data_IF_898696514990
#
_entry.id   IF_898696514990
#
_cell.length_a   1.000
_cell.length_b   1.000
_cell.length_c   1.000
_cell.angle_alpha   90.00
_cell.angle_beta   90.00
_cell.angle_gamma   90.00
#
_symmetry.space_group_name_H-M   'P 1'
#
loop_
_entity.id
_entity.type
_entity.pdbx_description
1 polymer ?
#
# COMPACT_ATOMS: atom_id res chain seq x y z
N UNK A 1 -0.85 -5.88 -3.70
CA UNK A 1 -0.70 -5.17 -2.92
C UNK A 1 -1.67 -6.13 -1.71
N UNK A 2 -2.83 -6.13 -1.52
CA UNK A 2 -3.61 -6.28 -0.27
C UNK A 2 -3.33 -7.92 0.04
N UNK A 3 -3.16 -8.64 -1.10
CA UNK A 3 -2.29 -10.25 -0.70
C UNK A 3 -1.15 -9.86 -0.20
N UNK A 4 0.27 -8.55 -0.30
CA UNK A 4 0.79 -9.12 0.25
C UNK A 4 0.70 -8.33 1.67
N UNK A 5 0.17 -7.91 1.54
CA UNK A 5 -0.43 -7.43 3.24
C UNK A 5 -0.60 -8.41 4.23
N UNK A 6 -1.96 -8.63 3.42
CA UNK A 6 -2.29 -10.03 4.33
C UNK A 6 -1.48 -11.17 4.56
N UNK A 7 -0.80 -11.49 3.83
CA UNK A 7 0.53 -12.04 3.99
C UNK A 7 1.29 -11.83 4.92
N UNK A 8 1.53 -10.82 5.22
CA UNK A 8 2.38 -10.35 6.31
C UNK A 8 2.31 -10.13 7.52
N UNK A 9 0.59 -9.51 7.66
CA UNK A 9 0.09 -9.64 8.94
C UNK A 9 -0.56 -11.47 9.07
N UNK A 10 -0.69 -12.19 8.47
CA UNK A 10 -0.65 -13.84 8.70
C UNK A 10 0.27 -13.73 9.43
N UNK A 11 1.63 -13.69 8.89
CA UNK A 11 2.84 -14.61 9.03
C UNK A 11 3.51 -14.02 10.33
N UNK A 12 3.22 -12.65 10.55
CA UNK A 12 4.10 -11.92 12.12
C UNK A 12 2.58 -12.52 13.03
N UNK A 13 1.39 -13.09 12.76
CA UNK A 13 0.71 -13.24 13.71
C UNK A 13 0.67 -14.61 14.22
N UNK A 14 1.61 -15.56 12.97
CA UNK A 14 2.11 -17.00 13.44
C UNK A 14 3.42 -16.98 13.77
N UNK A 15 4.18 -16.10 13.83
CA UNK A 15 5.62 -15.91 13.76
C UNK A 15 6.02 -16.65 12.86
N UNK A 16 5.99 -16.38 11.79
CA UNK A 16 6.36 -17.45 10.31
C UNK A 16 6.87 -16.56 9.56
N UNK A 17 7.27 -16.96 8.29
CA UNK A 17 8.22 -16.03 7.30
C UNK A 17 6.99 -16.10 6.00
N UNK A 18 6.60 -15.08 5.29
CA UNK A 18 6.08 -15.33 4.19
C UNK A 18 6.44 -15.63 3.05
N UNK A 19 5.78 -16.38 2.22
CA UNK A 19 6.68 -17.12 1.19
C UNK A 19 5.65 -16.64 -0.08
N UNK A 20 6.07 -16.23 -1.20
CA UNK A 20 5.32 -16.23 -2.45
C UNK A 20 5.34 -17.27 -3.34
N UNK A 21 4.23 -18.65 -3.35
CA UNK A 21 4.05 -19.41 -3.96
C UNK A 21 4.29 -19.35 -5.41
N UNK A 22 4.64 -19.86 -6.43
CA UNK A 22 4.20 -19.94 -7.81
C UNK A 22 3.64 -20.91 -7.94
N UNK A 23 2.75 -21.00 -8.99
CA UNK A 23 2.72 -21.99 -9.90
C UNK A 23 3.47 -22.06 -11.24
N UNK A 24 4.04 -23.11 -11.64
CA UNK A 24 4.73 -23.33 -12.85
C UNK A 24 4.22 -22.50 -14.23
N UNK A 25 5.02 -21.43 -14.84
CA UNK A 25 4.87 -20.91 -15.67
C UNK A 25 3.91 -19.36 -15.10
N UNK A 26 3.98 -19.04 -14.36
CA UNK A 26 3.57 -17.96 -13.65
C UNK A 26 3.84 -17.07 -13.15
N UNK A 27 5.19 -17.18 -13.05
CA UNK A 27 6.59 -16.81 -12.02
C UNK A 27 7.03 -15.74 -12.96
N UNK A 28 7.20 -15.63 -13.63
CA UNK A 28 7.55 -14.19 -14.78
C UNK A 28 7.04 -12.96 -14.65
N UNK A 29 5.41 -13.32 -14.54
CA UNK A 29 4.20 -12.50 -14.42
C UNK A 29 4.15 -11.90 -13.22
N UNK A 30 4.71 -12.73 -12.29
CA UNK A 30 3.86 -12.37 -10.91
C UNK A 30 5.80 -11.53 -10.80
N UNK A 31 6.72 -11.98 -11.18
CA UNK A 31 8.15 -11.08 -11.01
C UNK A 31 7.66 -9.71 -11.43
N UNK A 32 7.14 -9.70 -12.58
CA UNK A 32 7.12 -8.22 -13.27
C UNK A 32 6.15 -7.68 -12.60
N UNK A 33 5.16 -8.00 -11.88
CA UNK A 33 4.38 -6.81 -10.90
C UNK A 33 5.06 -6.69 -9.73
N UNK A 34 5.88 -7.90 -8.52
CA UNK A 34 6.81 -7.34 -7.82
C UNK A 34 8.31 -6.42 -8.15
N UNK A 35 8.22 -6.65 -9.41
CA UNK A 35 9.06 -5.34 -9.74
C UNK A 35 8.55 -4.11 -10.13
N UNK A 36 7.35 -3.91 -10.20
CA UNK A 36 6.70 -2.88 -10.35
C UNK A 36 6.24 -2.54 -8.58
N UNK A 37 6.21 -2.96 -8.29
CA UNK A 37 6.06 -2.86 -6.55
C UNK A 37 7.25 -2.18 -5.63
N UNK A 38 8.53 -2.80 -6.43
CA UNK A 38 9.46 -2.71 -5.31
C UNK A 38 10.00 -0.69 -6.12
N UNK A 39 9.41 -0.49 -7.10
CA UNK A 39 9.88 0.71 -7.90
C UNK A 39 8.86 1.98 -6.99
N UNK A 40 7.70 0.84 -6.52
CA UNK A 40 6.67 1.94 -6.16
C UNK A 40 6.66 2.38 -4.30
N UNK A 41 7.57 0.50 -3.92
CA UNK A 41 6.90 0.47 -2.28
C UNK A 41 8.36 -0.09 -1.81
N UNK A 42 9.74 0.40 -1.78
CA UNK A 42 10.69 -0.11 -2.13
C UNK A 42 10.71 -1.05 -0.87
N UNK A 43 10.51 -0.71 0.35
CA UNK A 43 10.26 -1.44 1.63
C UNK A 43 9.67 -2.62 1.40
N UNK A 44 8.42 -2.95 0.31
CA UNK A 44 7.59 -4.28 0.39
C UNK A 44 8.45 -5.26 0.38
N UNK A 45 9.58 -5.42 -0.78
CA UNK A 45 10.17 -6.67 -0.78
C UNK A 45 10.79 -7.15 0.38
N UNK A 46 10.92 -6.59 1.25
CA UNK A 46 11.52 -7.22 2.96
C UNK A 46 10.72 -8.25 3.89
N UNK A 47 9.25 -8.27 3.69
CA UNK A 47 8.32 -8.67 3.98
C UNK A 47 7.78 -10.13 3.32
N UNK A 48 8.77 -10.32 2.33
CA UNK A 48 7.98 -11.87 1.40
C UNK A 48 9.45 -12.64 0.98
N UNK A 49 9.36 -13.90 0.74
CA UNK A 49 10.42 -14.65 0.36
C UNK A 49 10.06 -15.22 -0.89
N UNK A 50 10.58 -15.10 -2.05
CA UNK A 50 10.12 -16.26 -3.01
C UNK A 50 10.14 -17.71 -3.13
N UNK A 51 9.34 -18.20 -3.37
CA UNK A 51 9.64 -19.81 -2.99
C UNK A 51 9.83 -20.39 -4.12
N UNK A 52 11.28 -21.12 -3.60
CA UNK A 52 11.83 -22.53 -4.98
C UNK A 52 10.68 -23.27 -5.37
N UNK A 53 11.19 -24.05 -6.25
CA UNK A 53 10.11 -24.77 -7.26
C UNK A 53 10.05 -25.89 -6.58
N UNK A 54 8.72 -26.52 -6.22
CA UNK A 54 8.37 -27.77 -6.28
C UNK A 54 8.50 -28.28 -4.68
N UNK A 55 8.36 -27.34 -3.71
CA UNK A 55 8.86 -26.83 -2.10
C UNK A 55 7.74 -27.84 -1.52
N UNK A 56 8.11 -29.13 -0.85
CA UNK A 56 6.51 -29.65 -0.03
C UNK A 56 5.88 -29.01 0.65
N UNK A 57 4.59 -28.85 0.51
CA UNK A 57 3.57 -28.05 0.84
C UNK A 57 2.59 -28.68 1.54
N UNK A 58 2.03 -28.02 3.16
CA UNK A 58 0.55 -28.54 3.12
C UNK A 58 0.07 -27.60 3.25
N UNK A 59 -0.82 -28.22 1.98
CA UNK A 59 -2.19 -27.21 2.24
C UNK A 59 -3.49 -27.33 2.80
N UNK A 60 -3.70 -26.00 3.49
CA UNK A 60 -4.77 -25.72 4.50
C UNK A 60 -6.04 -25.12 4.31
N UNK A 61 -6.99 -25.49 4.06
CA UNK A 61 -8.37 -24.43 3.86
C UNK A 61 -8.17 -23.92 4.98
N UNK A 62 -8.30 -21.95 4.21
CA UNK A 62 -8.37 -21.18 5.02
C UNK A 62 -9.51 -19.60 4.33
N UNK A 63 -10.02 -19.19 4.70
CA UNK A 63 -11.03 -18.01 4.41
C UNK A 63 -11.84 -18.46 3.51
N UNK A 64 -12.61 -19.61 3.34
CA UNK A 64 -13.38 -19.59 2.19
C UNK A 64 -14.12 -19.30 1.20
N UNK A 65 -14.17 -17.36 1.31
CA UNK A 65 -14.50 -16.43 0.40
C UNK A 65 -13.65 -15.29 0.13
N UNK A 66 -13.51 -14.48 -0.95
CA UNK A 66 -14.22 -12.96 -0.56
C UNK A 66 -12.94 -12.21 0.76
N UNK A 67 -14.15 -12.19 1.54
CA UNK A 67 -13.99 -11.04 2.77
C UNK A 67 -13.86 -11.67 4.23
N UNK A 68 -14.25 -13.04 3.99
CA UNK A 68 -14.40 -13.90 5.54
C UNK A 68 -12.95 -13.85 5.91
N UNK A 69 -13.27 -13.51 7.72
CA UNK A 69 -11.82 -13.74 8.48
C UNK A 69 -12.09 -15.02 9.12
N UNK A 70 -11.07 -15.58 9.10
CA UNK A 70 -10.89 -17.09 9.82
C UNK A 70 -9.20 -16.61 10.57
N UNK A 71 -9.17 -16.64 11.53
CA UNK A 71 -8.16 -16.37 12.54
C UNK A 71 -6.78 -16.85 12.33
N UNK A 72 -6.13 -17.12 12.07
CA UNK A 72 -4.53 -17.71 12.05
C UNK A 72 -4.15 -18.17 13.30
N UNK A 73 -4.48 -17.99 14.61
CA UNK A 73 -4.16 -18.45 15.34
C UNK A 73 -3.97 -19.96 15.71
N UNK A 74 -5.78 -20.28 15.13
CA UNK A 74 -5.45 -22.21 14.81
C UNK A 74 -4.96 -23.02 13.91
N UNK A 75 -3.90 -21.84 13.70
CA UNK A 75 -2.50 -22.82 12.92
C UNK A 75 -1.26 -22.37 13.82
N UNK A 76 -1.34 -21.93 15.01
CA UNK A 76 -0.22 -21.78 15.83
C UNK A 76 0.42 -23.00 16.03
N UNK A 77 -0.36 -24.61 16.49
CA UNK A 77 0.11 -25.50 16.65
C UNK A 77 0.79 -26.49 15.63
N UNK A 78 -0.07 -25.87 13.94
CA UNK A 78 0.68 -26.88 13.16
C UNK A 78 2.42 -26.65 12.90
N UNK A 79 3.07 -27.79 12.97
CA UNK A 79 4.18 -27.73 12.76
C UNK A 79 4.48 -28.67 11.47
N UNK A 80 4.46 -28.19 10.47
CA UNK A 80 4.49 -28.57 9.21
C UNK A 80 5.10 -27.17 8.62
N UNK A 81 6.03 -27.37 7.85
CA UNK A 81 7.55 -26.28 7.36
C UNK A 81 6.83 -25.02 6.87
N UNK A 82 6.10 -25.77 5.64
CA UNK A 82 5.17 -24.56 4.33
C UNK A 82 4.05 -25.19 4.73
N UNK A 83 3.00 -24.29 4.71
CA UNK A 83 1.93 -24.19 4.98
C UNK A 83 1.32 -23.10 4.04
N UNK A 84 0.60 -24.13 2.41
CA UNK A 84 -0.13 -23.30 1.89
C UNK A 84 -1.39 -22.83 2.02
N UNK A 85 -1.66 -21.54 2.63
CA UNK A 85 -3.40 -21.20 2.56
C UNK A 85 -4.05 -21.46 1.54
N UNK A 86 -5.15 -22.15 1.06
CA UNK A 86 -5.64 -21.89 0.20
C UNK A 86 -7.23 -20.61 0.13
N UNK A 87 -6.84 -19.83 0.17
CA UNK A 87 -7.94 -18.67 0.14
C UNK A 87 -7.68 -17.57 -1.17
N UNK A 88 -9.27 -17.84 -1.45
CA UNK A 88 -9.30 -16.80 -2.85
C UNK A 88 -8.78 -15.67 -3.12
N UNK A 89 -9.07 -15.05 -2.38
CA UNK A 89 -8.69 -13.02 -2.18
C UNK A 89 -8.43 -12.89 -1.01
N UNK A 90 -8.17 -13.47 0.31
CA UNK A 90 -7.65 -12.54 1.33
C UNK A 90 -8.05 -11.41 1.96
N UNK A 91 -9.50 -10.86 1.82
CA UNK A 91 -9.66 -9.56 0.95
C UNK A 91 -9.68 -9.03 2.80
N UNK A 92 -9.55 -9.50 3.73
CA UNK A 92 -10.08 -9.17 5.30
C UNK A 92 -9.06 -8.41 5.71
N UNK A 93 -9.68 -6.81 6.38
CA UNK A 93 -8.61 -6.14 6.63
C UNK A 93 -7.96 -6.92 8.17
N UNK A 94 -8.68 -7.66 9.30
CA UNK A 94 -8.62 -7.89 10.03
C UNK A 94 -7.31 -9.22 10.28
N UNK A 95 -6.58 -9.60 9.46
CA UNK A 95 -5.65 -10.41 9.10
C UNK A 95 -3.57 -9.35 9.73
N UNK A 96 -4.24 -7.91 9.35
CA UNK A 96 -3.41 -6.78 9.20
C UNK A 96 -3.15 -5.53 10.12
N UNK A 97 -4.74 -5.65 10.63
CA UNK A 97 -4.75 -4.10 10.93
C UNK A 97 -4.21 -3.69 12.56
N UNK A 98 -3.66 -4.90 13.65
CA UNK A 98 -2.43 -4.84 14.60
C UNK A 98 -1.20 -4.57 13.89
N UNK A 99 -1.09 -4.83 12.38
CA UNK A 99 0.14 -4.15 11.90
C UNK A 99 -0.27 -3.18 11.34
N UNK A 100 -0.84 -1.80 11.04
CA UNK A 100 -1.38 -1.14 10.52
C UNK A 100 -0.31 0.09 10.62
N UNK A 101 1.16 0.15 11.94
CA UNK A 101 2.12 0.84 11.73
C UNK A 101 3.05 0.25 11.16
N UNK A 102 3.13 -0.90 10.88
CA UNK A 102 4.55 -1.28 10.35
C UNK A 102 3.91 -1.19 8.96
N UNK A 103 2.94 -1.69 8.35
CA UNK A 103 2.28 -1.46 7.05
C UNK A 103 2.96 -0.23 6.28
N UNK A 104 2.24 0.66 7.23
CA UNK A 104 2.49 2.60 6.31
C UNK A 104 4.00 2.76 6.66
N UNK A 105 4.99 1.94 7.58
CA UNK A 105 6.58 2.19 6.91
C UNK A 105 7.00 1.38 5.62
N UNK A 106 6.03 0.32 5.55
CA UNK A 106 6.49 -0.86 4.59
C UNK A 106 5.87 -0.26 3.18
N UNK A 107 4.44 0.37 3.36
CA UNK A 107 4.54 1.37 1.91
C UNK A 107 4.62 2.88 1.70
N UNK A 108 5.74 3.03 2.53
CA UNK A 108 6.10 4.18 2.27
C UNK A 108 6.59 4.34 0.49
N UNK A 109 6.31 5.35 0.14
CA UNK A 109 6.49 5.49 -1.68
C UNK A 109 7.67 5.88 -1.36
N UNK A 110 8.63 5.20 -2.58
CA UNK A 110 9.92 5.73 -3.35
C UNK A 110 10.32 7.04 -3.10
N UNK A 111 11.46 7.23 -3.26
CA UNK A 111 12.35 8.86 -3.25
C UNK A 111 11.40 9.38 -4.67
N UNK A 112 11.49 8.98 -5.90
CA UNK A 112 11.31 9.09 -6.74
C UNK A 112 9.75 8.91 -7.02
N UNK A 113 8.89 8.36 -6.84
CA UNK A 113 7.81 8.67 -6.91
C UNK A 113 7.09 9.70 -5.90
N UNK A 114 7.30 9.73 -4.65
CA UNK A 114 7.28 11.51 -3.63
C UNK A 114 7.64 12.69 -4.42
N UNK A 115 8.65 12.60 -5.30
CA UNK A 115 9.16 13.78 -5.79
C UNK A 115 7.90 13.71 -7.33
N UNK A 116 8.29 12.91 -7.61
CA UNK A 116 6.76 12.85 -9.25
C UNK A 116 5.55 12.92 -8.72
N UNK A 117 4.98 12.46 -7.33
CA UNK A 117 3.69 12.69 -6.85
C UNK A 117 3.42 14.24 -6.02
N UNK A 118 4.90 15.25 -5.73
CA UNK A 118 4.75 16.10 -4.90
C UNK A 118 4.33 17.05 -6.27
N UNK A 119 5.07 17.03 -7.64
CA UNK A 119 4.78 17.89 -8.70
C UNK A 119 3.45 18.05 -8.75
N UNK A 120 2.47 17.12 -8.56
CA UNK A 120 1.41 17.18 -9.43
C UNK A 120 0.36 17.71 -8.62
N UNK A 121 1.02 16.92 -7.32
CA UNK A 121 0.16 17.27 -5.71
C UNK A 121 0.44 18.77 -5.43
N UNK A 122 1.00 19.33 -5.35
CA UNK A 122 1.41 20.79 -5.55
C UNK A 122 0.88 21.59 -5.97
N UNK A 123 0.88 21.35 -7.56
CA UNK A 123 -0.31 21.93 -8.56
C UNK A 123 -2.03 22.38 -8.24
N UNK A 124 -2.34 20.47 -7.59
CA UNK A 124 -3.35 20.76 -6.92
C UNK A 124 -3.85 21.61 -6.14
N UNK A 125 -2.93 21.33 -5.47
CA UNK A 125 -2.73 22.34 -3.88
C UNK A 125 -2.51 23.59 -3.73
N UNK A 126 -1.76 24.37 -5.00
CA UNK A 126 -1.48 25.81 -5.06
C UNK A 126 -3.05 26.27 -5.46
N UNK A 127 -3.78 25.36 -6.43
CA UNK A 127 -5.18 25.38 -7.42
C UNK A 127 -6.10 25.09 -6.95
N UNK A 128 -6.29 24.33 -5.51
CA UNK A 128 -7.56 24.20 -5.10
C UNK A 128 -7.26 23.65 -3.87
N UNK A 129 -8.02 24.44 -2.98
CA UNK A 129 -8.02 24.03 -1.57
C UNK A 129 -8.95 23.49 -0.99
N UNK A 130 -10.43 23.31 -2.05
CA UNK A 130 -11.59 22.67 -1.33
C UNK A 130 -12.04 21.99 -2.12
N UNK A 131 -11.74 20.41 -2.51
CA UNK A 131 -11.36 19.33 -3.93
C UNK A 131 -12.38 18.21 -3.32
N UNK A 132 -12.96 17.44 -4.10
CA UNK A 132 -13.90 16.46 -3.96
C UNK A 132 -12.92 15.57 -5.11
N UNK A 133 -12.49 14.47 -4.34
CA UNK A 133 -11.82 13.03 -5.23
C UNK A 133 -12.42 11.94 -5.36
N UNK A 134 -13.16 11.81 -6.59
CA UNK A 134 -14.14 10.66 -7.03
C UNK A 134 -13.28 9.54 -7.98
N UNK A 135 -12.97 8.42 -7.47
CA UNK A 135 -12.40 7.49 -7.74
C UNK A 135 -13.66 6.21 -8.27
N UNK A 136 -13.46 5.81 -9.83
CA UNK A 136 -14.36 5.00 -9.93
C UNK A 136 -13.66 4.06 -10.92
N UNK A 137 -13.96 2.65 -10.14
CA UNK A 137 -13.53 1.39 -10.80
C UNK A 137 -14.95 0.55 -11.42
N UNK A 138 -14.71 0.73 -13.02
CA UNK A 138 -15.89 0.13 -13.79
C UNK A 138 -15.64 -1.11 -14.82
N UNK A 139 -15.01 -1.33 -15.32
CA UNK A 139 -14.21 -1.96 -16.23
C UNK A 139 -14.88 -3.45 -16.01
N UNK A 140 -13.72 -4.28 -15.35
CA UNK A 140 -13.99 -5.64 -14.66
C UNK A 140 -15.02 -5.45 -13.91
N UNK A 141 -15.69 -4.36 -13.12
CA UNK A 141 -17.00 -4.48 -12.28
C UNK A 141 -18.12 -4.42 -13.05
N UNK A 142 -18.23 -4.17 -14.51
CA UNK A 142 -19.71 -4.40 -14.94
C UNK A 142 -19.56 -6.17 -15.37
N UNK A 143 -18.20 -6.95 -15.89
CA UNK A 143 -18.42 -8.13 -16.25
C UNK A 143 -18.55 -8.96 -14.59
N UNK A 144 -18.24 -8.70 -13.77
CA UNK A 144 -19.12 -8.95 -12.45
C UNK A 144 -20.28 -8.66 -11.85
N UNK A 145 -21.13 -7.54 -12.94
CA UNK A 145 -22.11 -7.21 -12.04
C UNK A 145 -22.45 -6.55 -10.82
N UNK A 146 -21.04 -5.50 -10.47
CA UNK A 146 -20.90 -5.15 -9.26
C UNK A 146 -21.21 -3.28 -9.51
N UNK A 147 -20.73 -3.34 -10.49
CA UNK A 147 -20.36 -1.78 -11.39
C UNK A 147 -21.30 -0.79 -11.05
N UNK A 148 -20.94 0.44 -9.78
CA UNK A 148 -21.67 1.41 -9.64
C UNK A 148 -22.61 1.81 -10.27
N UNK A 149 -23.78 2.00 -10.23
CA UNK A 149 -24.87 3.21 -10.74
C UNK A 149 -24.51 4.75 -11.58
N UNK A 150 -24.69 5.01 -12.53
CA UNK A 150 -24.22 6.67 -12.43
C UNK A 150 -25.12 7.36 -12.06
N UNK A 151 -26.58 7.25 -11.68
CA UNK A 151 -27.44 8.24 -10.99
C UNK A 151 -27.06 8.23 -9.44
N UNK A 152 -26.79 7.31 -9.06
CA UNK A 152 -26.64 7.47 -7.68
C UNK A 152 -25.25 7.85 -7.04
N UNK A 153 -24.18 7.51 -7.97
CA UNK A 153 -22.64 8.11 -7.96
C UNK A 153 -22.75 9.56 -7.73
N UNK A 154 -23.50 10.29 -8.77
CA UNK A 154 -23.65 11.44 -9.19
C UNK A 154 -24.49 12.26 -7.87
N UNK A 155 -25.56 11.76 -7.60
CA UNK A 155 -26.32 12.13 -6.32
C UNK A 155 -25.68 12.35 -5.10
N UNK A 156 -25.19 10.61 -4.60
CA UNK A 156 -23.72 10.89 -3.74
C UNK A 156 -23.06 11.84 -3.69
N UNK A 157 -21.71 12.49 -4.82
CA UNK A 157 -21.08 13.25 -4.59
C UNK A 157 -21.97 14.50 -5.05
N UNK A 158 -22.66 15.21 -5.45
CA UNK A 158 -23.56 16.47 -5.58
C UNK A 158 -23.75 16.74 -3.95
N UNK A 159 -24.35 15.39 -3.44
CA UNK A 159 -25.27 15.51 -2.15
C UNK A 159 -23.65 15.88 -0.62
N UNK A 160 -22.65 15.08 -1.03
CA UNK A 160 -21.58 15.47 0.06
C UNK A 160 -21.14 16.70 -0.57
N UNK A 161 -20.76 17.18 -1.80
CA UNK A 161 -20.25 18.45 -2.37
C UNK A 161 -21.16 19.23 -1.55
N UNK A 162 -22.50 19.29 -1.57
CA UNK A 162 -23.13 20.91 -1.01
C UNK A 162 -22.91 20.82 1.13
N UNK A 163 -23.47 19.62 1.32
CA UNK A 163 -22.82 19.34 2.48
C UNK A 163 -21.28 19.90 3.53
N UNK A 164 -20.66 19.41 2.61
CA UNK A 164 -19.22 20.36 2.90
C UNK A 164 -18.98 21.21 2.07
N UNK A 165 -19.73 22.07 1.65
CA UNK A 165 -19.83 23.30 0.30
C UNK A 165 -17.73 23.41 -0.36
N UNK A 166 -18.11 22.07 -0.50
CA UNK A 166 -16.90 21.39 -1.86
C UNK A 166 -17.56 22.10 -3.42
N UNK A 167 -16.58 22.58 -4.12
CA UNK A 167 -17.13 23.18 -5.08
C UNK A 167 -16.36 22.39 -6.38
N UNK A 168 -15.43 22.36 -6.56
CA UNK A 168 -14.64 21.75 -7.40
C UNK A 168 -14.36 19.86 -7.17
N UNK A 169 -13.95 19.55 -8.30
CA UNK A 169 -13.94 17.54 -8.46
C UNK A 169 -13.06 17.57 -9.46
N UNK A 170 -12.64 16.06 -8.67
CA UNK A 170 -11.12 15.44 -9.41
C UNK A 170 -12.14 14.25 -9.86
N UNK A 171 -11.71 13.64 -11.30
CA UNK A 171 -12.72 12.57 -11.50
C UNK A 171 -11.32 11.48 -12.08
N UNK A 172 -11.48 10.06 -12.02
CA UNK A 172 -10.09 8.79 -12.03
C UNK A 172 -10.74 7.85 -11.98
N UNK A 173 -10.39 6.67 -13.01
CA UNK A 173 -10.82 5.32 -12.91
C UNK A 173 -10.49 4.60 -14.04
N UNK A 174 -10.93 4.19 -14.59
CA UNK A 174 -10.56 2.84 -15.60
C UNK A 174 -11.40 3.12 -17.11
N UNK A 175 -12.85 3.82 -16.74
CA UNK A 175 -13.92 3.83 -17.89
C UNK A 175 -14.41 5.22 -18.07
N UNK A 176 -12.94 5.94 -19.68
CA UNK A 176 -13.14 7.26 -19.47
C UNK A 176 -14.65 8.00 -20.02
N UNK A 177 -15.57 6.83 -20.87
CA UNK A 177 -17.04 7.47 -21.10
C UNK A 177 -17.77 7.42 -20.25
N UNK A 178 -17.32 6.46 -19.34
CA UNK A 178 -17.98 6.30 -18.20
C UNK A 178 -17.84 8.35 -17.16
N UNK A 179 -16.69 8.59 -16.73
CA UNK A 179 -16.11 9.48 -16.24
C UNK A 179 -16.43 10.85 -16.83
N UNK A 180 -16.51 10.99 -18.37
CA UNK A 180 -17.04 12.07 -18.44
C UNK A 180 -18.60 12.23 -18.82
N UNK A 181 -19.14 11.34 -19.05
CA UNK A 181 -20.86 11.09 -17.80
C UNK A 181 -21.04 11.88 -17.18
N UNK A 182 -20.05 11.23 -16.75
CA UNK A 182 -20.80 11.40 -14.74
C UNK A 182 -20.30 12.92 -14.33
N UNK A 183 -18.95 13.64 -15.10
CA UNK A 183 -18.80 15.07 -15.26
C UNK A 183 -20.16 15.77 -15.59
N UNK A 184 -20.46 15.31 -16.47
CA UNK A 184 -21.57 16.79 -17.21
C UNK A 184 -23.02 16.10 -16.52
N UNK A 185 -23.14 15.01 -15.72
CA UNK A 185 -24.17 15.04 -14.89
C UNK A 185 -23.93 15.63 -13.53
N UNK A 186 -23.06 15.56 -12.55
CA UNK A 186 -22.65 16.21 -11.73
C UNK A 186 -22.35 17.85 -12.31
N UNK A 187 -22.27 18.04 -13.14
CA UNK A 187 -22.16 19.82 -13.29
C UNK A 187 -23.97 20.21 -13.08
N UNK A 188 -24.37 19.62 -14.29
CA UNK A 188 -25.66 19.54 -14.21
C UNK A 188 -27.09 19.54 -13.49
N UNK A 189 -26.92 18.30 -12.60
CA UNK A 189 -27.91 18.12 -11.52
C UNK A 189 -27.49 18.75 -10.07
N UNK A 190 -25.84 19.16 -9.99
CA UNK A 190 -25.46 19.80 -8.79
C UNK A 190 -25.80 21.29 -9.33
N UNK A 191 -26.24 21.75 -10.34
CA UNK A 191 -26.26 23.23 -10.70
C UNK A 191 -24.71 23.86 -10.44
N UNK A 192 -23.76 23.33 -10.93
CA UNK A 192 -22.28 24.16 -10.60
C UNK A 192 -22.25 24.85 -11.81
N UNK A 193 -21.17 25.65 -11.79
CA UNK A 193 -20.34 26.09 -13.09
C UNK A 193 -19.60 25.50 -13.44
N UNK A 194 -19.40 25.44 -14.89
CA UNK A 194 -18.98 24.43 -15.84
C UNK A 194 -17.64 24.35 -15.66
N UNK A 195 -16.67 25.32 -15.28
CA UNK A 195 -15.32 25.43 -14.94
C UNK A 195 -14.82 24.33 -13.48
N UNK A 196 -16.05 24.38 -12.94
CA UNK A 196 -15.46 23.45 -11.83
C UNK A 196 -14.57 21.90 -11.69
N UNK A 197 -15.12 21.63 -13.02
CA UNK A 197 -14.49 20.27 -13.05
C UNK A 197 -13.14 20.07 -13.74
N UNK A 198 -12.35 18.78 -12.78
CA UNK A 198 -10.90 18.35 -13.47
C UNK A 198 -11.11 16.78 -13.87
N UNK A 199 -11.40 16.69 -15.23
CA UNK A 199 -11.28 15.64 -16.03
C UNK A 199 -9.68 15.11 -15.77
N UNK A 200 -9.47 14.50 -14.77
CA UNK A 200 -7.91 13.82 -14.81
C UNK A 200 -7.99 12.80 -15.40
N UNK A 201 -7.01 12.70 -16.79
CA UNK A 201 -6.69 11.13 -17.68
C UNK A 201 -5.80 10.86 -16.97
N UNK A 202 -5.73 10.20 -15.82
CA UNK A 202 -4.72 9.15 -15.04
C UNK A 202 -5.19 8.21 -15.76
N UNK A 203 -4.17 7.29 -16.12
CA UNK A 203 -4.88 5.84 -16.77
C UNK A 203 -4.18 4.92 -16.37
N UNK A 204 -4.92 3.83 -15.66
CA UNK A 204 -4.42 2.84 -15.02
C UNK A 204 -4.87 1.94 -16.17
N UNK A 205 -4.11 1.40 -16.91
CA UNK A 205 -4.47 0.37 -18.09
C UNK A 205 -3.82 -1.19 -17.36
N UNK A 206 -4.95 -1.28 -16.28
CA UNK A 206 -4.35 -2.60 -16.13
C UNK A 206 -5.98 -3.60 -16.19
N UNK A 207 -6.17 -3.75 -17.32
CA UNK A 207 -7.02 -5.24 -17.70
C UNK A 207 -6.44 -6.34 -17.20
N UNK A 208 -5.31 -6.69 -16.09
CA UNK A 208 -5.27 -7.59 -15.63
C UNK A 208 -5.03 -7.18 -14.10
N UNK A 209 -5.88 -7.42 -13.56
CA UNK A 209 -6.35 -7.96 -12.50
C UNK A 209 -6.17 -9.11 -12.66
N UNK A 210 -4.81 -9.94 -12.38
CA UNK A 210 -5.24 -11.35 -13.11
C UNK A 210 -5.27 -12.35 -11.94
N UNK A 211 -5.84 -13.36 -12.14
CA UNK A 211 -6.47 -14.40 -10.61
C UNK A 211 -5.19 -14.77 -10.48
N UNK A 212 -3.69 -14.89 -11.21
CA UNK A 212 -2.69 -15.59 -10.31
C UNK A 212 -2.02 -15.38 -9.18
N UNK A 213 -2.82 -14.19 -7.99
CA UNK A 213 -2.13 -14.26 -6.63
C UNK A 213 -3.20 -15.24 -5.46
N UNK A 214 -3.57 -16.28 -6.81
CA UNK A 214 -4.83 -17.08 -5.42
C UNK A 214 -3.97 -17.93 -4.44
N UNK A 215 -2.47 -17.83 -4.31
CA UNK A 215 -2.62 -18.54 -2.73
C UNK A 215 -1.39 -18.17 -2.23
N UNK A 216 -1.14 -17.81 -0.70
CA UNK A 216 -0.20 -17.75 -0.03
C UNK A 216 0.41 -19.03 0.49
N UNK A 217 2.11 -18.93 0.73
CA UNK A 217 2.98 -19.56 1.71
C UNK A 217 3.46 -18.98 2.75
N UNK A 218 3.33 -20.10 3.78
CA UNK A 218 3.81 -19.32 4.89
C UNK A 218 4.49 -20.81 5.79
N UNK A 219 5.78 -20.11 6.11
CA UNK A 219 6.89 -21.01 6.43
C UNK A 219 7.82 -20.78 8.61
N UNK A 220 7.25 -21.89 8.58
CA UNK A 220 7.88 -22.08 9.89
C UNK A 220 9.33 -21.45 10.64
N UNK A 221 10.43 -21.35 9.94
CA UNK A 221 11.77 -21.74 9.90
C UNK A 221 13.12 -20.75 9.17
N UNK A 222 11.95 -19.65 10.57
CA UNK A 222 13.50 -18.41 9.84
C UNK A 222 13.76 -17.57 11.62
N UNK A 223 13.78 -18.22 12.62
CA UNK A 223 14.27 -17.78 13.38
C UNK A 223 15.72 -18.75 13.64
N UNK A 224 16.83 -17.74 12.86
CA UNK A 224 18.32 -18.25 13.45
C UNK A 224 18.83 -17.01 11.96
N UNK A 225 18.73 -15.85 12.54
CA UNK A 225 20.41 -14.68 12.50
C UNK A 225 19.84 -14.22 13.03
N UNK A 226 20.25 -14.45 14.65
CA UNK A 226 20.73 -13.79 15.83
C UNK A 226 21.10 -12.24 16.00
N UNK A 227 19.86 -11.69 16.80
CA UNK A 227 20.45 -10.16 17.20
C UNK A 227 19.52 -10.10 18.12
N UNK A 228 19.53 -11.23 19.20
CA UNK A 228 18.58 -10.85 20.54
C UNK A 228 19.69 -9.94 21.36
N UNK A 229 18.97 -8.71 21.29
CA UNK A 229 18.98 -7.82 22.76
C UNK A 229 18.90 -8.55 23.59
N UNK A 230 19.55 -9.20 24.51
CA UNK A 230 19.22 -9.69 26.09
C UNK A 230 19.93 -8.79 27.14
N UNK A 231 18.89 -7.97 27.84
CA UNK A 231 19.09 -6.49 29.21
C UNK A 231 19.69 -7.66 29.90
N UNK A 232 20.66 -7.81 30.40
CA UNK A 232 22.06 -7.64 31.31
C UNK A 232 23.17 -7.64 31.33
N UNK A 233 23.50 -6.19 31.49
CA UNK A 233 24.37 -5.99 32.42
C UNK A 233 25.91 -5.29 31.73
N UNK A 234 26.36 -4.65 31.39
CA UNK A 234 27.66 -3.57 31.88
C UNK A 234 28.52 -3.86 32.00
N UNK A 235 29.72 -3.21 31.54
CA UNK A 235 31.21 -2.88 31.31
C UNK A 235 32.00 -3.98 30.85
N UNK A 236 32.48 -3.19 29.42
CA UNK A 236 33.93 -2.86 29.23
C UNK A 236 34.07 -1.42 27.58
N UNK A 237 34.53 -0.29 28.49
CA UNK A 237 34.91 0.37 27.42
C UNK A 237 36.24 0.03 27.01
N UNK A 238 36.12 0.00 25.48
CA UNK A 238 38.20 -0.12 24.79
C UNK A 238 38.10 1.21 23.53
N UNK A 239 38.41 2.00 23.04
CA UNK A 239 38.80 2.81 22.31
C UNK A 239 40.17 1.76 21.70
N UNK A 240 40.00 2.54 19.93
CA UNK A 240 41.02 2.19 18.94
C UNK A 240 43.02 1.50 19.66
N UNK A 241 43.36 1.29 18.38
CA UNK A 241 43.69 2.39 17.11
C UNK A 241 43.91 1.39 15.98
N UNK A 242 44.10 2.03 14.80
CA UNK A 242 44.80 2.28 13.99
C UNK A 242 46.42 1.15 13.86
N UNK A 243 46.40 0.41 12.91
CA UNK A 243 47.97 0.49 11.95
C UNK A 243 47.63 0.33 10.82
N UNK A 244 47.94 1.04 9.45
CA UNK A 244 49.15 0.42 8.44
C UNK A 244 49.32 -0.10 7.99
N UNK A 245 48.70 -0.10 6.67
CA UNK A 245 49.65 -0.69 5.51
C UNK A 245 49.77 0.10 4.28
N UNK A 246 50.63 0.80 3.64
CA UNK A 246 50.52 1.45 2.57
C UNK A 246 50.41 0.71 1.37
N UNK A 247 49.94 1.11 0.28
CA UNK A 247 50.19 1.41 -0.93
C UNK A 247 49.05 1.64 -2.04
N UNK A 248 49.44 2.96 -2.46
CA UNK A 248 49.13 3.56 -4.25
C UNK A 248 48.07 3.31 -4.96
N UNK A 249 47.03 4.16 -5.38
CA UNK A 249 47.26 5.07 -6.56
C UNK A 249 46.43 5.68 -6.82
N UNK A 250 46.74 6.97 -7.22
CA UNK A 250 46.14 8.07 -8.02
C UNK A 250 44.42 8.25 -8.17
N UNK A 251 43.68 9.48 -7.55
CA UNK A 251 44.19 11.13 -8.82
C UNK A 251 41.47 10.85 -9.12
N UNK A 252 41.33 11.94 -8.78
CA UNK A 252 41.26 13.36 -9.15
C UNK A 252 40.51 13.81 -8.31
N UNK A 253 41.51 15.14 -8.37
CA UNK A 253 40.33 16.28 -7.68
C UNK A 253 39.32 17.22 -7.52
N UNK A 254 39.46 17.94 -6.79
CA UNK A 254 38.39 19.07 -6.39
C UNK A 254 37.91 19.63 -7.86
N UNK A 255 36.58 20.42 -7.46
CA UNK A 255 36.38 21.44 -7.46
C UNK A 255 35.12 21.97 -6.27
N UNK A 256 35.74 22.93 -5.54
CA UNK A 256 34.27 23.77 -4.47
C UNK A 256 33.95 25.01 -5.36
N UNK A 257 32.74 25.37 -4.66
CA UNK A 257 32.34 27.01 -4.53
C UNK A 257 31.44 26.80 -4.05
N UNK A 258 31.72 27.22 -2.32
CA UNK A 258 30.68 27.94 -1.25
C UNK A 258 30.10 29.18 -2.12
N UNK A 259 28.67 29.30 -2.03
CA UNK A 259 28.27 30.25 -0.33
C UNK A 259 26.99 30.70 0.05
N UNK A 260 26.23 30.36 0.41
CA UNK A 260 25.21 31.45 1.34
C UNK A 260 24.08 30.80 2.16
N UNK A 261 24.21 31.28 2.97
CA UNK A 261 23.87 31.11 4.21
C UNK A 261 21.79 31.81 4.39
N UNK A 262 20.96 31.16 4.73
CA UNK A 262 20.32 31.90 5.95
C UNK A 262 19.27 30.51 5.98
N UNK A 263 18.72 30.16 7.20
CA UNK A 263 18.66 30.80 8.37
C UNK A 263 17.07 31.01 8.77
N UNK A 264 16.81 29.85 9.89
CA UNK A 264 15.46 30.19 10.64
C UNK A 264 13.90 29.98 10.04
N UNK A 265 13.08 29.31 10.38
CA UNK A 265 12.29 28.69 12.00
C UNK A 265 11.67 27.30 11.84
N UNK A 266 11.69 26.28 12.82
CA UNK A 266 10.80 25.18 13.02
C UNK A 266 9.21 25.70 13.17
N UNK A 267 8.45 25.59 12.85
CA UNK A 267 7.10 25.15 13.12
C UNK A 267 6.42 23.85 12.44
N UNK A 268 6.67 22.55 13.64
CA UNK A 268 6.06 21.63 13.38
C UNK A 268 4.75 22.01 14.56
N UNK A 269 3.63 22.44 13.74
CA UNK A 269 2.61 22.06 14.36
C UNK A 269 1.46 21.00 13.67
N UNK A 270 2.06 20.06 14.77
CA UNK A 270 0.93 18.82 15.21
C UNK A 270 -0.26 19.03 15.30
N UNK A 271 -0.81 18.77 14.55
CA UNK A 271 -2.37 18.45 14.26
C UNK A 271 -3.50 17.20 15.03
N UNK A 272 -4.01 17.59 15.66
CA UNK A 272 -4.34 16.51 17.17
C UNK A 272 -5.48 15.52 16.26
N UNK A 273 -4.90 14.28 17.07
CA UNK A 273 -5.17 12.31 16.65
C UNK A 273 -7.04 12.41 17.48
N UNK A 274 -7.76 13.29 18.03
CA UNK A 274 -8.83 13.58 18.75
C UNK A 274 -9.94 13.59 17.88
N UNK A 275 -9.73 14.21 16.48
CA UNK A 275 -10.94 14.64 15.89
C UNK A 275 -12.10 13.37 14.96
N UNK A 276 -11.15 12.38 14.66
CA UNK A 276 -11.30 10.96 13.98
C UNK A 276 -12.35 10.09 14.83
N UNK A 277 -12.70 10.34 16.05
CA UNK A 277 -12.87 9.00 16.45
C UNK A 277 -14.66 9.48 16.84
N UNK A 278 -15.20 10.97 16.51
CA UNK A 278 -16.90 10.77 16.94
C UNK A 278 -16.87 10.71 15.14
N UNK A 279 -17.04 10.48 14.13
CA UNK A 279 -17.29 10.41 13.04
C UNK A 279 -17.88 9.16 12.22
N UNK A 280 -17.61 8.05 13.46
CA UNK A 280 -17.52 6.91 12.87
C UNK A 280 -18.09 6.40 14.20
N UNK A 281 -18.84 6.74 14.58
CA UNK A 281 -19.91 6.29 16.13
C UNK A 281 -20.29 4.82 15.53
N UNK A 282 -20.00 3.54 16.60
CA UNK A 282 -20.05 2.24 16.42
C UNK A 282 -21.84 2.23 16.62
N UNK A 283 -22.23 1.16 15.63
CA UNK A 283 -23.51 0.59 15.42
C UNK A 283 -24.06 -0.19 16.60
N UNK A 284 -24.28 0.38 17.73
CA UNK A 284 -24.36 -0.53 18.45
C UNK A 284 -25.59 -1.46 18.66
N UNK A 285 -26.04 -2.63 18.33
CA UNK A 285 -27.25 -4.02 18.13
C UNK A 285 -28.31 -3.42 19.28
N UNK A 286 -29.46 -3.35 18.34
CA UNK A 286 -30.82 -3.45 18.93
C UNK A 286 -31.68 -4.25 18.20
#
# INVERSE_FOLDING_TARGET
LFHLITGYGIARTLKRTHYLPFKKGVRDHVIKYLQQFSLIFPRLEQTYVLAEDGINQTQVSFAGSCCAYDNPLRLSNNTDTYLLLNFIYGQNPRYFEDYLPDIREILQFSVEMRRNGSEVVNVLKRTHSNLMCIHIRRTDFIKRKISTDLSETVNAANNIAKQMNISQFMIFGDDQQFMRNMSFAIVRDGKWADNIMMDSSFFFNNSDLDESFGHLLLDSDAEDNDGEIDDSQADALVLCPKNDFDSDSSSMSTISSDDASEGWTSDAEADNIEDWIELFGSPRAR
#
